data_IF_233537776685
#
_entry.id   IF_233537776685
#
_cell.length_a   1.000
_cell.length_b   1.000
_cell.length_c   1.000
_cell.angle_alpha   90.00
_cell.angle_beta   90.00
_cell.angle_gamma   90.00
#
_symmetry.space_group_name_H-M   'P 1'
#
loop_
_entity.id
_entity.type
_entity.pdbx_description
1 polymer ?
#
# COMPACT_ATOMS: atom_id res chain seq x y z
N UNK A 1 25.08 -8.63 4.44
CA UNK A 1 24.08 -9.09 4.10
C UNK A 1 25.04 -9.19 2.46
N UNK A 2 25.68 -7.67 2.22
CA UNK A 2 25.99 -7.91 0.55
C UNK A 2 27.17 -8.72 0.54
N UNK A 3 28.32 -9.09 1.47
CA UNK A 3 28.88 -10.30 1.41
C UNK A 3 28.62 -11.57 1.39
N UNK A 4 26.92 -11.89 1.63
CA UNK A 4 26.62 -13.20 1.42
C UNK A 4 25.83 -13.05 0.23
N UNK A 5 25.21 -12.04 0.17
CA UNK A 5 24.54 -11.67 -1.43
C UNK A 5 25.73 -11.62 -2.55
N UNK A 6 26.74 -11.46 -2.27
CA UNK A 6 28.09 -11.36 -3.01
C UNK A 6 28.60 -12.91 -3.63
N UNK A 7 28.61 -13.77 -2.60
CA UNK A 7 28.75 -15.44 -2.27
C UNK A 7 27.94 -16.03 -3.46
N UNK A 8 27.30 -16.19 -4.33
CA UNK A 8 26.66 -16.23 -5.45
C UNK A 8 26.87 -17.89 -5.49
N UNK A 9 25.13 -18.48 -5.42
CA UNK A 9 25.01 -19.97 -5.34
C UNK A 9 25.08 -20.48 -4.66
N UNK A 10 26.09 -20.68 -3.21
CA UNK A 10 25.89 -21.63 -2.05
C UNK A 10 25.63 -21.15 -1.01
N UNK A 11 25.20 -19.64 -0.84
CA UNK A 11 24.55 -18.73 0.59
C UNK A 11 22.97 -18.34 0.65
N UNK A 12 22.33 -18.97 1.49
CA UNK A 12 20.72 -18.09 1.42
C UNK A 12 20.83 -17.59 2.55
N UNK A 13 20.26 -16.45 2.60
CA UNK A 13 20.13 -15.50 3.35
C UNK A 13 18.58 -16.64 4.29
N UNK A 14 18.85 -16.74 5.44
CA UNK A 14 17.45 -17.29 5.92
C UNK A 14 16.84 -16.33 6.87
N UNK A 15 15.16 -16.15 6.29
CA UNK A 15 14.23 -16.01 7.06
C UNK A 15 14.24 -16.40 8.89
N UNK A 16 13.73 -15.70 9.74
CA UNK A 16 13.50 -16.21 11.08
C UNK A 16 12.10 -16.09 11.32
N UNK A 17 11.58 -17.24 11.75
CA UNK A 17 10.43 -17.11 11.71
C UNK A 17 9.71 -16.38 13.43
N UNK A 18 8.95 -15.13 12.86
CA UNK A 18 8.45 -14.25 13.89
C UNK A 18 7.29 -14.26 14.59
N UNK A 19 6.63 -15.62 14.60
CA UNK A 19 5.29 -16.10 15.49
C UNK A 19 4.34 -15.65 13.70
N UNK A 20 2.83 -15.06 14.54
CA UNK A 20 1.82 -14.81 13.69
C UNK A 20 2.27 -14.04 12.60
N UNK A 21 3.18 -13.67 12.60
CA UNK A 21 3.59 -12.46 11.19
C UNK A 21 4.62 -13.37 10.24
N UNK A 22 4.88 -14.51 10.37
CA UNK A 22 5.79 -15.57 9.17
C UNK A 22 7.34 -15.39 9.45
N UNK A 23 7.97 -16.10 8.56
CA UNK A 23 8.93 -16.15 8.17
C UNK A 23 9.79 -14.50 7.61
N UNK A 24 10.36 -13.79 8.36
CA UNK A 24 10.88 -12.32 8.19
C UNK A 24 12.40 -12.23 7.64
N UNK A 25 12.06 -12.42 6.39
CA UNK A 25 14.12 -11.44 5.84
C UNK A 25 14.31 -10.53 6.92
N UNK A 26 15.67 -10.48 6.75
CA UNK A 26 17.10 -9.91 7.28
C UNK A 26 17.16 -8.78 6.74
N UNK A 27 16.15 -8.03 6.50
CA UNK A 27 15.93 -6.64 5.62
C UNK A 27 16.35 -5.23 6.18
N UNK A 28 16.95 -3.96 5.44
CA UNK A 28 16.84 -2.87 6.09
C UNK A 28 15.39 -3.04 6.63
N UNK A 29 14.29 -2.78 6.08
CA UNK A 29 12.97 -2.69 6.37
C UNK A 29 12.50 -3.45 7.50
N UNK A 30 12.43 -4.69 7.61
CA UNK A 30 12.02 -5.32 8.20
C UNK A 30 13.23 -5.53 9.70
N UNK A 31 14.27 -5.14 10.23
CA UNK A 31 14.96 -4.38 11.30
C UNK A 31 14.74 -3.07 11.41
N UNK A 32 14.81 -2.00 10.72
CA UNK A 32 14.11 -1.19 10.91
C UNK A 32 12.33 -1.16 11.30
N UNK A 33 11.44 -1.74 10.97
CA UNK A 33 10.62 -2.21 11.59
C UNK A 33 10.52 -2.83 13.03
N UNK A 34 11.61 -3.34 13.66
CA UNK A 34 11.62 -4.21 14.42
C UNK A 34 10.80 -5.26 14.23
N UNK A 35 10.20 -6.21 13.04
CA UNK A 35 9.88 -7.11 13.29
C UNK A 35 10.85 -8.31 12.91
N UNK A 36 12.41 -8.55 12.10
CA UNK A 36 13.08 -9.24 11.71
C UNK A 36 14.07 -9.42 13.92
N UNK A 37 13.36 -10.33 14.23
CA UNK A 37 13.76 -10.55 15.46
C UNK A 37 15.37 -10.92 16.27
N UNK A 38 15.94 -11.34 14.98
CA UNK A 38 17.69 -11.29 15.31
C UNK A 38 18.61 -10.17 14.67
N UNK A 39 17.65 -9.03 14.77
CA UNK A 39 18.60 -7.61 14.89
C UNK A 39 17.84 -6.88 16.28
N UNK A 40 19.28 -5.82 16.20
CA UNK A 40 19.24 -5.02 17.41
C UNK A 40 19.24 -3.38 16.99
N UNK A 41 18.59 -2.69 17.22
CA UNK A 41 18.11 -1.47 16.74
C UNK A 41 19.80 -0.69 17.49
N UNK A 42 20.10 0.13 17.16
CA UNK A 42 21.07 1.33 18.02
C UNK A 42 20.63 2.34 17.99
N UNK A 43 20.26 3.03 19.27
CA UNK A 43 19.54 4.50 19.19
C UNK A 43 20.74 5.40 20.00
N UNK A 44 20.81 6.49 19.17
CA UNK A 44 21.55 7.65 19.67
C UNK A 44 20.57 8.70 20.43
N UNK A 45 20.68 8.79 21.68
CA UNK A 45 19.72 9.61 22.56
C UNK A 45 20.90 10.95 22.31
N UNK A 46 20.55 11.62 22.18
CA UNK A 46 20.56 13.32 22.09
C UNK A 46 20.03 14.43 23.54
N UNK A 47 20.68 15.19 23.84
CA UNK A 47 20.41 15.82 24.70
C UNK A 47 19.94 16.94 23.85
N UNK A 48 18.69 17.62 23.84
CA UNK A 48 18.49 19.24 22.79
C UNK A 48 19.35 19.72 22.39
N UNK A 49 19.49 20.36 23.93
CA UNK A 49 20.20 21.66 24.28
C UNK A 49 21.90 20.83 24.16
N UNK A 50 22.46 19.75 23.90
CA UNK A 50 23.61 19.51 23.14
C UNK A 50 24.12 20.09 22.22
N UNK A 51 22.60 20.09 21.07
CA UNK A 51 22.84 20.33 19.61
C UNK A 51 23.44 21.76 19.52
N UNK A 52 23.78 22.66 20.13
CA UNK A 52 24.17 23.69 20.12
C UNK A 52 25.83 23.82 20.39
N UNK A 53 26.51 22.67 20.98
CA UNK A 53 27.42 22.72 21.12
C UNK A 53 28.52 22.37 19.88
N UNK A 54 29.14 22.94 19.74
CA UNK A 54 30.25 22.89 18.55
C UNK A 54 30.89 21.32 18.78
N UNK A 55 30.95 20.59 17.69
CA UNK A 55 31.28 19.32 17.18
C UNK A 55 29.97 18.65 17.48
N UNK A 56 29.21 18.59 18.87
CA UNK A 56 28.09 17.63 18.86
C UNK A 56 27.01 18.08 17.61
N UNK A 57 26.63 18.99 17.01
CA UNK A 57 26.09 19.10 15.78
C UNK A 57 26.66 18.44 14.69
N UNK A 58 27.71 19.05 14.49
CA UNK A 58 28.22 17.65 13.34
C UNK A 58 28.37 16.35 13.34
N UNK A 59 29.04 16.15 14.40
CA UNK A 59 28.87 14.29 14.72
C UNK A 59 27.62 13.94 14.29
N UNK A 60 26.36 14.34 15.29
CA UNK A 60 25.00 14.00 15.04
C UNK A 60 24.31 14.38 13.58
N UNK A 61 24.28 15.53 12.22
CA UNK A 61 24.35 15.44 11.08
C UNK A 61 24.71 14.29 10.40
N UNK A 62 26.30 14.15 10.75
CA UNK A 62 26.86 13.07 10.20
C UNK A 62 26.45 11.93 10.32
N UNK A 63 25.89 11.79 11.36
CA UNK A 63 25.22 9.86 11.65
C UNK A 63 23.76 10.12 10.87
N UNK A 64 23.52 11.19 10.46
CA UNK A 64 21.78 11.60 10.03
C UNK A 64 22.04 11.83 8.69
N UNK A 65 23.08 11.64 8.03
CA UNK A 65 23.36 11.97 6.50
C UNK A 65 23.31 10.55 5.69
N UNK A 66 22.26 9.71 5.28
CA UNK A 66 22.63 8.76 4.42
C UNK A 66 23.72 8.85 3.40
N UNK A 67 24.97 10.01 3.15
CA UNK A 67 26.17 10.03 2.28
C UNK A 67 26.61 8.96 3.15
N UNK A 68 26.68 9.10 4.54
CA UNK A 68 27.65 8.32 5.66
C UNK A 68 27.27 7.00 6.00
N UNK A 69 26.29 6.26 4.93
CA UNK A 69 25.73 5.04 5.09
C UNK A 69 26.79 3.85 5.30
N UNK A 70 27.75 3.68 4.12
CA UNK A 70 29.15 3.33 4.21
C UNK A 70 30.01 3.27 5.48
N UNK A 71 30.01 4.75 6.20
CA UNK A 71 30.80 4.53 7.39
C UNK A 71 30.13 3.83 8.66
N UNK A 72 29.21 3.64 8.21
CA UNK A 72 28.30 2.82 9.52
C UNK A 72 28.01 1.70 9.29
N UNK A 73 28.01 1.07 7.79
CA UNK A 73 28.35 -0.25 7.33
C UNK A 73 29.89 -1.22 7.87
N UNK A 74 30.64 -0.04 7.44
CA UNK A 74 32.42 -0.56 7.68
C UNK A 74 32.82 -0.69 9.40
N UNK A 75 31.62 0.00 10.70
CA UNK A 75 31.71 -0.30 11.73
C UNK A 75 31.15 -1.78 12.22
N UNK A 76 30.37 -2.35 10.72
CA UNK A 76 29.70 -3.35 10.72
C UNK A 76 28.27 -3.84 12.04
N UNK A 77 27.63 -2.41 11.67
CA UNK A 77 26.24 -2.11 11.61
C UNK A 77 26.11 -2.33 9.81
N UNK A 78 24.18 -2.27 10.44
CA UNK A 78 23.77 -2.35 8.94
C UNK A 78 23.16 -1.12 9.04
N UNK A 79 23.50 -0.02 7.94
CA UNK A 79 23.06 1.71 8.18
C UNK A 79 21.01 1.10 7.88
N UNK A 80 20.77 2.66 8.28
CA UNK A 80 19.85 2.78 8.41
C UNK A 80 18.71 2.43 7.54
N UNK A 81 17.80 1.86 7.09
CA UNK A 81 17.13 2.63 5.29
C UNK A 81 16.74 4.22 4.96
N UNK A 82 16.77 4.30 3.72
CA UNK A 82 16.18 6.10 3.59
C UNK A 82 15.22 6.77 4.42
N UNK A 83 14.25 6.54 4.15
CA UNK A 83 12.80 6.99 5.65
C UNK A 83 13.70 7.01 6.42
N UNK A 84 14.41 6.24 7.08
CA UNK A 84 14.88 6.71 8.56
C UNK A 84 16.46 7.48 8.91
N UNK A 85 16.89 7.41 8.03
CA UNK A 85 17.45 8.74 7.61
C UNK A 85 17.00 10.20 7.34
N UNK A 86 15.99 9.90 6.75
CA UNK A 86 15.24 11.44 6.75
C UNK A 86 14.33 12.09 6.97
N UNK A 87 13.80 10.62 7.91
CA UNK A 87 13.28 11.10 9.35
C UNK A 87 14.34 11.56 10.60
N UNK A 88 15.49 11.04 10.81
CA UNK A 88 16.54 11.32 11.84
C UNK A 88 16.86 12.73 11.24
N UNK A 89 16.91 12.95 9.64
CA UNK A 89 17.38 14.27 9.60
C UNK A 89 16.56 15.65 9.72
N UNK A 90 15.00 15.13 9.52
CA UNK A 90 13.49 15.96 9.84
C UNK A 90 13.68 16.16 11.79
N UNK A 91 13.91 15.01 12.47
CA UNK A 91 14.08 14.79 13.67
C UNK A 91 15.24 16.15 13.96
N UNK A 92 16.03 16.26 13.45
CA UNK A 92 17.27 17.27 13.82
C UNK A 92 16.73 18.60 13.25
N UNK A 93 16.97 18.71 12.29
CA UNK A 93 16.08 20.08 11.35
C UNK A 93 14.90 20.50 12.57
N UNK A 94 14.21 19.83 12.82
CA UNK A 94 12.80 20.48 13.79
C UNK A 94 12.82 20.38 15.44
N UNK A 95 14.38 20.09 15.50
CA UNK A 95 14.58 19.67 16.89
C UNK A 95 13.79 19.10 17.80
N UNK A 96 12.53 18.01 16.95
CA UNK A 96 11.91 16.98 17.67
C UNK A 96 12.14 16.25 19.34
N UNK A 97 11.67 16.76 20.13
CA UNK A 97 11.69 15.89 21.39
C UNK A 97 10.73 14.63 21.39
N UNK A 98 10.84 13.45 22.24
CA UNK A 98 10.37 12.57 22.32
C UNK A 98 11.03 11.09 21.60
N UNK A 99 9.89 10.31 22.14
CA UNK A 99 10.35 9.06 21.56
C UNK A 99 9.96 8.72 20.10
N UNK A 100 10.80 9.14 18.79
CA UNK A 100 10.10 8.69 17.65
C UNK A 100 9.85 7.75 16.94
N UNK A 101 10.75 6.42 17.68
CA UNK A 101 10.27 4.54 17.50
C UNK A 101 8.84 5.03 17.95
N UNK A 102 8.39 3.71 16.79
CA UNK A 102 6.98 3.14 17.29
C UNK A 102 6.97 2.19 18.84
N UNK A 103 7.58 1.96 18.75
CA UNK A 103 8.45 0.86 19.78
C UNK A 103 8.07 1.44 21.38
N UNK A 104 7.08 1.39 21.72
CA UNK A 104 6.61 0.96 23.41
C UNK A 104 6.18 2.59 24.03
N UNK A 105 5.36 3.13 23.52
CA UNK A 105 4.08 3.32 23.80
C UNK A 105 2.88 3.34 23.67
N UNK A 106 2.19 2.30 23.82
CA UNK A 106 1.13 1.55 23.55
C UNK A 106 -0.29 2.89 24.46
N UNK A 107 -0.59 4.00 24.48
CA UNK A 107 -1.32 4.71 25.34
C UNK A 107 -2.58 3.71 25.28
N UNK A 108 -2.71 3.29 24.29
CA UNK A 108 -4.27 2.99 23.93
C UNK A 108 -4.13 1.26 23.67
N UNK A 109 -4.55 0.63 24.59
CA UNK A 109 -4.78 -1.03 24.55
C UNK A 109 -6.15 -1.49 24.33
N UNK A 110 -6.77 -2.13 23.21
CA UNK A 110 -7.94 -2.17 23.16
C UNK A 110 -7.58 -3.94 24.08
N UNK A 111 -8.68 -3.89 24.73
CA UNK A 111 -8.65 -5.50 25.79
C UNK A 111 -9.16 -6.82 24.74
N UNK A 112 -8.24 -7.62 24.99
CA UNK A 112 -8.58 -8.93 23.82
C UNK A 112 -9.87 -9.65 24.60
N UNK A 113 -10.34 -9.04 25.72
CA UNK A 113 -11.58 -9.48 26.07
C UNK A 113 -12.76 -8.73 24.92
N UNK A 114 -12.21 -7.60 24.38
CA UNK A 114 -13.38 -7.27 23.53
C UNK A 114 -14.43 -8.07 22.62
N UNK A 115 -15.51 -7.74 22.90
CA UNK A 115 -16.78 -8.99 21.71
C UNK A 115 -18.07 -8.13 21.20
N UNK A 116 -18.17 -8.86 20.17
CA UNK A 116 -19.18 -8.05 19.02
C UNK A 116 -19.19 -8.59 17.72
N UNK A 117 -19.35 -7.90 17.03
CA UNK A 117 -19.89 -8.38 15.37
C UNK A 117 -19.30 -6.50 14.82
N UNK A 118 -18.09 -6.92 14.10
CA UNK A 118 -17.69 -5.97 12.65
C UNK A 118 -18.42 -6.57 11.59
N UNK A 119 -18.96 -5.62 10.97
CA UNK A 119 -19.93 -5.96 9.53
C UNK A 119 -18.70 -5.13 8.61
N UNK A 120 -18.60 -5.86 7.84
CA UNK A 120 -17.59 -5.18 6.87
C UNK A 120 -18.13 -5.98 4.87
N UNK A 121 -18.56 -4.44 4.03
CA UNK A 121 -18.88 -5.17 2.97
C UNK A 121 -18.23 -4.46 1.88
N UNK A 122 -18.53 -4.00 0.71
CA UNK A 122 -17.53 -3.46 -0.48
C UNK A 122 -16.98 -4.09 -2.06
N UNK A 123 -15.74 -3.83 -2.10
CA UNK A 123 -15.50 -4.73 -3.32
C UNK A 123 -14.88 -6.35 -2.96
N UNK A 124 -15.39 -6.81 -3.92
CA UNK A 124 -14.58 -8.17 -3.56
C UNK A 124 -12.93 -8.74 -3.85
N UNK A 125 -12.63 -7.40 -5.00
CA UNK A 125 -11.32 -7.48 -4.58
C UNK A 125 -10.20 -7.50 -3.71
N UNK A 126 -10.78 -7.00 -2.72
CA UNK A 126 -10.58 -7.12 -1.15
C UNK A 126 -10.50 -8.60 -0.65
N UNK A 127 -11.61 -9.29 -1.14
CA UNK A 127 -11.18 -10.92 -0.12
C UNK A 127 -10.17 -11.09 0.20
N UNK A 128 -9.30 -11.35 -0.81
CA UNK A 128 -7.47 -11.86 -0.48
C UNK A 128 -7.23 -10.96 0.96
N UNK A 129 -7.03 -9.76 1.24
CA UNK A 129 -6.29 -9.24 2.02
C UNK A 129 -7.68 -8.68 3.47
N UNK A 130 -9.22 -9.10 3.03
CA UNK A 130 -9.84 -9.19 4.56
C UNK A 130 -9.58 -10.50 4.67
N UNK A 131 -9.62 -11.26 4.09
CA UNK A 131 -9.39 -13.28 4.89
C UNK A 131 -8.35 -13.48 5.63
N UNK A 132 -6.66 -12.78 5.42
CA UNK A 132 -5.81 -12.91 5.92
C UNK A 132 -5.96 -12.15 6.93
N UNK A 133 -6.39 -10.24 7.04
CA UNK A 133 -6.53 -9.80 8.31
C UNK A 133 -7.48 -10.42 9.21
N UNK A 134 -8.88 -11.03 8.85
CA UNK A 134 -9.93 -11.43 9.24
C UNK A 134 -9.62 -12.73 10.35
N UNK A 135 -8.61 -13.74 9.58
CA UNK A 135 -8.11 -14.39 9.79
C UNK A 135 -7.28 -14.64 11.33
N UNK A 136 -5.98 -13.98 11.08
CA UNK A 136 -5.01 -13.45 11.64
C UNK A 136 -5.67 -12.96 13.29
N UNK A 137 -6.90 -11.44 12.64
CA UNK A 137 -7.50 -10.76 13.99
C UNK A 137 -8.21 -11.67 14.96
N UNK A 138 -9.24 -12.65 14.67
CA UNK A 138 -9.98 -13.71 14.83
C UNK A 138 -9.17 -14.50 16.52
N UNK A 139 -7.78 -14.99 15.78
CA UNK A 139 -6.89 -15.49 16.76
C UNK A 139 -6.66 -14.68 17.94
N UNK A 140 -6.42 -13.41 17.63
CA UNK A 140 -6.42 -12.23 18.80
C UNK A 140 -7.18 -12.05 19.37
N UNK A 141 -8.72 -11.55 19.00
CA UNK A 141 -9.93 -11.84 19.71
C UNK A 141 -10.82 -12.50 19.31
N UNK A 142 -10.85 -13.82 20.11
CA UNK A 142 -11.54 -14.79 19.95
C UNK A 142 -12.98 -14.19 20.05
N UNK A 143 -13.71 -13.27 20.74
CA UNK A 143 -15.02 -12.73 20.81
C UNK A 143 -15.30 -11.66 19.88
N UNK A 144 -14.73 -11.41 19.07
CA UNK A 144 -14.90 -10.80 18.07
C UNK A 144 -15.23 -11.24 16.79
N UNK A 145 -16.36 -11.62 16.01
CA UNK A 145 -16.35 -11.65 14.94
C UNK A 145 -16.50 -10.89 13.88
N UNK A 146 -15.51 -10.85 12.44
CA UNK A 146 -15.70 -10.28 11.71
C UNK A 146 -15.80 -10.61 10.59
N UNK A 147 -17.32 -10.12 10.14
CA UNK A 147 -18.10 -10.88 8.78
C UNK A 147 -17.72 -9.91 7.60
N UNK A 148 -17.81 -10.42 6.27
CA UNK A 148 -17.37 -9.97 5.02
C UNK A 148 -18.85 -10.12 4.16
N UNK A 149 -19.07 -9.17 3.75
CA UNK A 149 -20.35 -9.46 2.64
C UNK A 149 -19.75 -8.32 1.64
N UNK A 150 -19.17 -9.26 0.25
CA UNK A 150 -18.57 -8.12 -0.91
C UNK A 150 -19.44 -8.35 -1.78
N UNK A 151 -20.07 -7.68 -2.31
CA UNK A 151 -21.42 -6.91 -3.04
C UNK A 151 -21.10 -6.32 -3.98
N UNK A 152 -19.91 -5.76 -4.32
CA UNK A 152 -19.41 -4.63 -4.66
C UNK A 152 -19.74 -3.14 -4.24
N UNK A 153 -18.94 -2.07 -4.38
CA UNK A 153 -18.60 -1.32 -4.21
C UNK A 153 -19.97 -0.02 -4.05
N UNK A 154 -21.17 -0.33 -4.92
CA UNK A 154 -22.19 0.49 -4.54
C UNK A 154 -22.96 0.08 -3.72
N UNK A 155 -23.08 -1.19 -3.69
CA UNK A 155 -23.94 -1.67 -2.97
C UNK A 155 -23.07 -1.70 -1.01
N UNK A 156 -22.40 -1.75 -1.05
CA UNK A 156 -21.51 -1.79 -0.10
C UNK A 156 -21.53 0.30 1.00
N UNK A 157 -21.13 0.72 -0.34
CA UNK A 157 -21.80 2.15 -0.03
C UNK A 157 -23.27 2.78 0.37
N UNK A 158 -24.53 2.09 -0.20
CA UNK A 158 -25.66 1.93 0.20
C UNK A 158 -25.54 1.57 1.30
N UNK A 159 -24.98 0.60 1.83
CA UNK A 159 -25.07 -0.26 3.34
C UNK A 159 -24.74 0.62 4.17
N UNK A 160 -23.52 1.05 3.86
CA UNK A 160 -23.09 1.99 4.75
C UNK A 160 -23.68 3.16 4.75
N UNK A 161 -24.35 3.95 4.08
CA UNK A 161 -25.01 5.01 4.21
C UNK A 161 -26.36 5.04 5.10
N UNK A 162 -26.81 3.65 5.26
CA UNK A 162 -27.63 3.25 5.48
C UNK A 162 -27.34 2.61 7.12
N UNK A 163 -26.23 2.39 7.34
CA UNK A 163 -25.62 1.89 8.92
C UNK A 163 -25.99 0.19 9.25
N UNK A 164 -25.77 -0.04 8.09
CA UNK A 164 -25.88 -1.88 8.10
C UNK A 164 -25.01 -2.53 7.75
N UNK A 165 -23.75 -1.69 7.36
CA UNK A 165 -22.11 -2.06 7.50
C UNK A 165 -21.22 -1.17 8.37
N UNK A 166 -20.60 -1.85 9.31
CA UNK A 166 -19.36 -0.89 9.70
C UNK A 166 -18.49 -0.05 8.96
N UNK A 167 -17.66 -1.22 8.24
CA UNK A 167 -16.59 -0.99 7.05
C UNK A 167 -16.70 -0.77 5.56
N UNK A 168 -16.80 -0.26 5.04
CA UNK A 168 -16.30 -0.58 3.15
C UNK A 168 -15.43 -0.37 2.98
N UNK A 169 -14.75 -2.07 2.15
CA UNK A 169 -13.28 -1.82 1.75
C UNK A 169 -13.29 -1.33 0.11
N UNK A 170 -13.52 -0.69 -0.25
CA UNK A 170 -13.29 0.21 -1.51
C UNK A 170 -11.67 0.40 -2.57
N UNK A 171 -11.93 1.02 -3.68
CA UNK A 171 -10.73 1.43 -4.49
C UNK A 171 -10.74 2.87 -5.01
N UNK A 172 -12.17 3.46 -4.55
CA UNK A 172 -12.48 4.48 -5.26
C UNK A 172 -13.06 5.48 -3.73
N UNK A 173 -13.26 6.82 -3.63
CA UNK A 173 -13.81 7.46 -2.86
C UNK A 173 -15.05 7.36 -2.85
N UNK A 174 -16.10 7.36 -1.53
CA UNK A 174 -17.47 7.90 -1.42
C UNK A 174 -17.95 8.53 -2.66
N UNK A 175 -18.82 8.09 -4.04
CA UNK A 175 -19.52 9.28 -4.60
C UNK A 175 -20.39 10.24 -4.22
N UNK A 176 -20.39 11.39 -4.39
CA UNK A 176 -21.16 12.46 -4.20
C UNK A 176 -22.74 12.55 -3.83
N UNK A 177 -23.31 11.48 -4.49
CA UNK A 177 -24.43 11.47 -3.99
C UNK A 177 -24.40 10.07 -3.25
N UNK A 178 -23.72 9.41 -2.68
CA UNK A 178 -23.77 8.14 -1.86
C UNK A 178 -23.23 9.32 0.12
N UNK A 179 -22.27 10.75 -0.57
CA UNK A 179 -22.50 11.41 0.09
C UNK A 179 -23.74 12.18 0.70
N UNK A 180 -24.66 12.74 -0.07
CA UNK A 180 -25.32 12.84 0.58
C UNK A 180 -26.84 11.74 1.18
N UNK A 181 -26.89 10.52 0.29
CA UNK A 181 -27.32 10.01 0.93
C UNK A 181 -27.11 9.66 2.68
N UNK A 182 -25.73 9.15 3.10
CA UNK A 182 -25.23 9.10 4.38
C UNK A 182 -25.40 10.70 4.87
N UNK A 183 -25.16 11.72 4.46
CA UNK A 183 -25.57 12.95 5.35
C UNK A 183 -27.48 12.80 5.65
N UNK A 184 -28.34 12.33 5.02
CA UNK A 184 -29.68 12.53 5.39
C UNK A 184 -30.00 11.31 6.44
N UNK A 185 -29.45 10.10 6.21
CA UNK A 185 -29.54 9.33 7.37
C UNK A 185 -28.59 9.25 8.80
N UNK A 186 -27.88 10.76 8.59
CA UNK A 186 -27.31 11.22 9.54
C UNK A 186 -25.97 10.23 10.10
N UNK A 187 -25.19 9.54 8.83
CA UNK A 187 -24.23 8.78 8.88
C UNK A 187 -22.98 9.46 8.71
N UNK A 188 -22.07 9.59 9.33
CA UNK A 188 -21.18 10.50 8.84
C UNK A 188 -19.90 9.13 8.29
N UNK A 189 -19.37 9.62 7.27
CA UNK A 189 -17.97 8.60 6.97
C UNK A 189 -16.41 8.86 7.28
N UNK A 190 -15.64 8.18 7.30
CA UNK A 190 -14.33 8.72 7.86
C UNK A 190 -13.91 7.54 6.96
N UNK A 191 -12.42 7.47 6.20
CA UNK A 191 -12.07 7.48 5.43
C UNK A 191 -10.49 6.64 6.12
N UNK A 192 -10.02 5.20 5.99
CA UNK A 192 -8.65 5.12 6.25
C UNK A 192 -8.26 5.41 4.72
N UNK A 193 -6.92 5.83 4.63
CA UNK A 193 -6.28 5.22 3.05
C UNK A 193 -5.33 3.86 3.72
N UNK A 194 -5.35 3.17 3.11
CA UNK A 194 -4.19 2.08 2.99
C UNK A 194 -3.13 1.88 2.35
N UNK A 195 -3.10 2.59 1.58
CA UNK A 195 -1.72 2.98 0.09
C UNK A 195 -2.38 1.85 -1.31
N UNK A 196 -1.99 1.97 -1.94
CA UNK A 196 -2.00 1.52 -3.43
C UNK A 196 -1.91 0.39 -3.99
N UNK A 197 -1.87 -0.42 -4.76
CA UNK A 197 -1.74 -1.53 -5.70
C UNK A 197 -1.12 -0.39 -6.98
N UNK A 198 -0.15 -1.21 -7.49
CA UNK A 198 0.52 -0.41 -8.88
C UNK A 198 0.96 -1.92 -9.67
N UNK A 199 0.43 -1.21 -10.94
CA UNK A 199 1.19 -2.05 -12.06
C UNK A 199 2.20 -1.26 -12.66
N UNK A 200 3.84 -2.18 -13.02
CA UNK A 200 4.24 -1.17 -13.71
C UNK A 200 4.60 -1.69 -14.79
N UNK A 201 5.16 -1.36 -15.88
CA UNK A 201 4.99 -1.74 -17.19
C UNK A 201 6.43 -1.43 -17.46
N UNK A 202 7.14 -2.64 -18.38
CA UNK A 202 8.68 -2.63 -19.11
C UNK A 202 8.51 -3.15 -20.53
N UNK A 203 9.16 -2.46 -21.25
CA UNK A 203 9.03 -2.42 -22.66
C UNK A 203 10.93 -2.40 -22.79
N UNK A 204 10.84 -2.59 -24.05
CA UNK A 204 12.26 -2.83 -24.89
C UNK A 204 13.24 -1.77 -24.95
N UNK A 205 14.10 -1.31 -24.92
CA UNK A 205 14.73 0.06 -24.54
C UNK A 205 14.97 0.71 -26.04
N UNK A 206 15.01 -0.18 -27.36
CA UNK A 206 14.76 0.32 -28.55
C UNK A 206 13.51 0.86 -29.18
N UNK A 207 12.54 0.72 -27.90
CA UNK A 207 11.02 0.56 -28.29
C UNK A 207 10.52 2.42 -27.96
N UNK A 208 11.60 3.56 -28.36
CA UNK A 208 11.03 4.89 -27.69
C UNK A 208 9.87 4.93 -28.09
N UNK A 209 9.21 4.52 -29.02
CA UNK A 209 7.61 5.03 -29.02
C UNK A 209 6.64 4.19 -27.66
N UNK A 210 7.42 3.65 -27.15
CA UNK A 210 6.49 3.10 -26.25
C UNK A 210 7.44 3.61 -24.66
N UNK A 211 8.12 4.36 -24.60
CA UNK A 211 8.38 4.79 -23.60
C UNK A 211 7.18 5.98 -22.51
N UNK A 212 5.99 6.20 -23.35
CA UNK A 212 5.02 6.80 -22.85
C UNK A 212 4.02 6.71 -23.53
N UNK A 213 2.98 5.74 -22.54
CA UNK A 213 1.44 5.49 -23.25
C UNK A 213 0.56 6.45 -22.52
N UNK A 214 -0.45 6.53 -23.07
CA UNK A 214 -1.85 6.94 -22.53
C UNK A 214 -2.40 5.72 -22.11
N UNK A 215 -3.16 5.28 -21.08
CA UNK A 215 -4.30 4.78 -20.80
C UNK A 215 -5.00 4.31 -21.97
N UNK A 216 -5.62 4.59 -23.04
CA UNK A 216 -6.27 4.55 -24.20
C UNK A 216 -5.02 3.89 -25.10
N UNK A 217 -4.34 3.66 -25.23
CA UNK A 217 -3.18 3.48 -25.61
C UNK A 217 -2.69 1.71 -25.28
N UNK A 218 -2.88 1.77 -23.87
CA UNK A 218 -2.63 0.20 -22.78
C UNK A 218 -3.63 -0.53 -23.21
N UNK A 219 -4.89 -0.13 -23.43
CA UNK A 219 -6.45 -0.42 -23.15
C UNK A 219 -5.95 -1.17 -24.42
N UNK A 220 -5.29 -0.26 -25.67
CA UNK A 220 -5.90 -0.99 -27.20
C UNK A 220 -4.98 -1.86 -27.48
N UNK A 221 -4.13 -1.70 -26.77
CA UNK A 221 -2.59 -2.82 -27.04
C UNK A 221 -3.27 -3.77 -26.00
N UNK A 222 -3.69 -4.18 -24.96
CA UNK A 222 -3.90 -5.11 -24.21
C UNK A 222 -5.57 -5.88 -24.43
N UNK A 223 -6.30 -5.39 -24.46
CA UNK A 223 -8.17 -5.30 -24.30
C UNK A 223 -7.86 -6.51 -25.78
N UNK A 224 -8.98 -7.75 -25.70
CA UNK A 224 -9.94 -8.50 -26.29
C UNK A 224 -10.26 -7.29 -26.98
N UNK A 225 -10.05 -6.92 -28.53
CA UNK A 225 -11.36 -6.34 -29.44
C UNK A 225 -12.09 -7.31 -29.99
N UNK A 226 -13.63 -7.14 -29.85
CA UNK A 226 -14.16 -8.26 -30.92
C UNK A 226 -13.92 -8.12 -32.19
N UNK A 227 -13.61 -6.94 -32.82
CA UNK A 227 -12.99 -6.90 -34.33
C UNK A 227 -11.69 -7.18 -34.87
N UNK A 228 -11.16 -7.29 -33.68
CA UNK A 228 -9.37 -7.95 -33.99
C UNK A 228 -9.03 -7.31 -32.52
N UNK A 229 -7.90 -7.26 -32.51
CA UNK A 229 -6.65 -6.74 -31.70
C UNK A 229 -5.75 -6.24 -32.59
N UNK A 230 -4.84 -5.16 -32.31
CA UNK A 230 -3.74 -4.93 -33.11
C UNK A 230 -2.71 -5.38 -32.98
N UNK A 231 -2.12 -5.89 -34.23
CA UNK A 231 -0.98 -6.95 -34.94
C UNK A 231 0.11 -5.90 -34.72
N UNK A 232 0.20 -4.91 -34.70
CA UNK A 232 1.21 -3.95 -35.04
C UNK A 232 0.93 -2.29 -34.01
N UNK A 233 1.92 -2.08 -33.66
CA UNK A 233 2.03 -0.57 -32.81
C UNK A 233 1.46 0.63 -33.22
N UNK A 234 1.42 0.77 -34.77
CA UNK A 234 0.91 1.93 -35.68
C UNK A 234 -0.84 1.21 -35.49
N UNK A 235 -1.36 0.74 -35.08
CA UNK A 235 -3.04 0.36 -35.22
C UNK A 235 -3.19 0.63 -34.20
N UNK A 236 -2.26 0.50 -33.44
CA UNK A 236 -2.62 1.49 -31.33
C UNK A 236 -2.29 3.30 -31.63
N UNK A 237 -1.65 3.26 -32.15
CA UNK A 237 -0.91 4.90 -32.29
C UNK A 237 -0.72 5.08 -34.01
N UNK A 238 -1.61 5.60 -34.28
CA UNK A 238 -0.84 6.13 -35.74
C UNK A 238 0.16 6.94 -35.78
N UNK A 239 0.78 7.50 -34.99
CA UNK A 239 2.16 7.90 -34.67
C UNK A 239 3.19 6.96 -34.61
N UNK A 240 2.70 5.62 -33.85
CA UNK A 240 3.53 4.54 -33.60
C UNK A 240 4.33 4.15 -34.83
N UNK A 241 5.60 3.30 -35.16
CA UNK A 241 5.95 2.61 -36.30
C UNK A 241 5.01 1.38 -36.38
N UNK A 242 5.49 0.39 -37.95
CA UNK A 242 4.84 -0.73 -38.24
C UNK A 242 5.93 -1.56 -37.59
N UNK A 243 5.92 -1.57 -36.08
CA UNK A 243 6.82 -3.09 -35.78
C UNK A 243 5.40 -3.94 -34.87
N UNK A 244 5.45 -5.41 -35.02
CA UNK A 244 5.02 -6.21 -34.19
C UNK A 244 4.44 -5.75 -32.56
N UNK A 245 3.42 -5.50 -32.61
CA UNK A 245 3.49 -6.34 -31.18
C UNK A 245 3.74 -7.87 -30.21
N UNK A 246 4.64 -7.78 -29.32
CA UNK A 246 4.66 -8.56 -28.79
C UNK A 246 4.09 -8.71 -27.04
N UNK A 247 3.26 -8.83 -26.63
CA UNK A 247 3.40 -8.61 -25.22
C UNK A 247 3.35 -10.27 -24.29
N UNK A 248 3.79 -10.18 -23.06
CA UNK A 248 4.38 -10.77 -22.01
C UNK A 248 3.18 -10.92 -20.63
N UNK A 249 3.09 -11.78 -20.30
CA UNK A 249 1.66 -11.48 -19.13
C UNK A 249 1.78 -12.61 -18.01
N UNK A 250 2.01 -12.16 -16.62
CA UNK A 250 1.94 -13.27 -16.45
C UNK A 250 0.57 -13.86 -16.24
N UNK A 251 0.59 -15.24 -15.82
CA UNK A 251 -0.46 -16.17 -16.09
C UNK A 251 -1.78 -15.97 -15.11
N UNK A 252 -1.58 -14.89 -13.71
CA UNK A 252 -2.47 -14.58 -12.58
C UNK A 252 -3.16 -13.61 -13.72
N UNK A 253 -4.34 -14.11 -14.05
CA UNK A 253 -5.20 -13.34 -14.64
C UNK A 253 -6.05 -12.49 -13.98
N UNK A 254 -6.51 -11.94 -12.93
CA UNK A 254 -7.50 -11.46 -12.76
C UNK A 254 -7.21 -10.16 -12.13
N UNK A 255 -6.72 -9.74 -11.06
CA UNK A 255 -6.55 -8.69 -9.94
C UNK A 255 -5.20 -7.33 -10.82
N UNK A 256 -4.58 -7.50 -11.29
CA UNK A 256 -3.35 -6.83 -11.80
C UNK A 256 -3.77 -6.72 -13.00
N UNK A 257 -4.62 -7.15 -13.98
CA UNK A 257 -4.94 -7.40 -15.48
C UNK A 257 -5.97 -5.82 -15.37
N UNK A 258 -7.30 -6.05 -14.29
CA UNK A 258 -7.93 -5.46 -14.24
C UNK A 258 -7.21 -3.96 -13.85
N UNK A 259 -6.59 -3.74 -13.18
CA UNK A 259 -5.56 -2.32 -12.89
C UNK A 259 -5.33 -1.96 -14.41
N UNK A 260 -4.20 -2.78 -15.06
CA UNK A 260 -3.51 -2.60 -16.46
C UNK A 260 -4.90 -1.93 -17.46
N UNK A 261 -6.27 -2.26 -17.25
CA UNK A 261 -7.07 -1.94 -18.25
C UNK A 261 -8.40 -1.10 -17.50
N UNK A 262 -7.61 -0.77 -16.43
CA UNK A 262 -8.92 0.56 -15.47
C UNK A 262 -9.37 1.70 -16.20
N UNK A 263 -8.47 1.90 -17.30
CA UNK A 263 -8.65 3.27 -18.00
C UNK A 263 -9.85 2.83 -19.41
N UNK A 264 -9.89 1.76 -19.22
CA UNK A 264 -11.51 1.43 -19.84
C UNK A 264 -12.74 1.66 -20.42
N UNK A 265 -13.46 2.22 -20.59
CA UNK A 265 -14.83 2.88 -21.02
C UNK A 265 -15.82 1.87 -20.67
N UNK A 266 -15.03 0.74 -21.10
CA UNK A 266 -16.34 -0.43 -21.15
C UNK A 266 -15.56 -1.89 -20.15
N UNK A 267 -16.09 -2.74 -19.81
CA UNK A 267 -15.87 -3.50 -18.78
C UNK A 267 -14.77 -4.57 -19.91
N UNK A 268 -13.43 -4.80 -19.95
CA UNK A 268 -12.94 -5.31 -21.06
C UNK A 268 -11.81 -6.34 -20.27
N UNK A 269 -11.56 -7.64 -20.99
CA UNK A 269 -10.54 -8.46 -20.76
C UNK A 269 -9.19 -8.53 -21.65
N UNK A 270 -8.48 -9.29 -20.93
CA UNK A 270 -7.07 -9.07 -21.59
C UNK A 270 -7.40 -10.13 -23.09
N UNK A 271 -6.36 -9.57 -24.48
CA UNK A 271 -6.33 -10.37 -25.27
C UNK A 271 -5.58 -11.90 -25.18
N UNK A 272 -6.12 -12.85 -25.74
CA UNK A 272 -5.73 -14.10 -25.49
C UNK A 272 -4.26 -14.48 -26.26
N UNK A 273 -4.06 -13.62 -27.29
CA UNK A 273 -2.50 -14.17 -28.04
C UNK A 273 -1.51 -13.43 -27.33
N UNK A 274 -1.56 -13.38 -25.70
CA UNK A 274 -0.51 -12.53 -25.19
C UNK A 274 0.59 -13.49 -24.95
N UNK A 275 2.02 -14.01 -24.57
CA UNK A 275 2.54 -14.95 -24.01
C UNK A 275 2.79 -14.66 -22.20
N UNK A 276 2.24 -15.75 -21.87
CA UNK A 276 1.69 -15.87 -20.49
C UNK A 276 2.87 -17.05 -19.78
N UNK A 277 3.70 -16.30 -18.96
CA UNK A 277 4.29 -16.81 -18.02
C UNK A 277 4.38 -16.15 -16.80
N UNK A 278 4.28 -16.72 -15.50
CA UNK A 278 4.42 -15.93 -14.46
C UNK A 278 5.94 -15.64 -13.70
N UNK A 279 7.26 -15.80 -14.35
CA UNK A 279 8.62 -15.72 -13.82
C UNK A 279 8.39 -14.29 -14.73
N UNK A 280 8.82 -13.41 -13.62
CA UNK A 280 8.77 -11.97 -14.09
C UNK A 280 9.90 -12.02 -14.81
N UNK A 281 11.48 -12.06 -14.10
CA UNK A 281 12.74 -12.27 -14.51
C UNK A 281 12.94 -13.30 -16.28
N UNK A 282 11.95 -14.09 -15.97
CA UNK A 282 11.69 -14.29 -18.01
C UNK A 282 11.17 -13.38 -18.40
N UNK A 283 10.02 -12.55 -18.24
CA UNK A 283 9.45 -11.80 -18.77
C UNK A 283 10.22 -10.31 -19.06
N UNK A 284 10.74 -10.13 -18.29
CA UNK A 284 11.44 -9.19 -18.12
C UNK A 284 13.04 -9.29 -19.49
N UNK A 285 13.73 -10.45 -19.58
CA UNK A 285 14.56 -10.99 -20.22
C UNK A 285 13.75 -11.15 -21.24
N UNK A 286 12.51 -11.11 -22.05
CA UNK A 286 12.37 -11.57 -23.02
C UNK A 286 12.07 -10.32 -23.82
N UNK A 287 11.05 -9.11 -22.86
CA UNK A 287 11.00 -7.83 -23.95
C UNK A 287 12.22 -7.13 -24.20
N UNK A 288 13.76 -7.39 -22.82
CA UNK A 288 14.72 -7.30 -23.16
C UNK A 288 15.33 -7.40 -24.70
N UNK A 289 14.76 -8.09 -25.52
CA UNK A 289 15.73 -8.87 -26.48
C UNK A 289 14.64 -8.91 -27.74
N UNK A 290 13.19 -8.41 -27.80
CA UNK A 290 12.43 -8.60 -28.54
C UNK A 290 12.12 -6.47 -28.74
N UNK A 291 12.01 -5.88 -30.26
CA UNK A 291 11.39 -4.57 -30.34
C UNK A 291 9.96 -4.81 -30.31
N UNK A 292 9.49 -4.07 -29.66
CA UNK A 292 7.98 -3.65 -29.59
C UNK A 292 7.25 -4.80 -28.80
N UNK A 293 8.39 -5.53 -27.71
CA UNK A 293 8.15 -5.99 -26.48
C UNK A 293 7.58 -5.32 -25.43
N UNK A 294 6.19 -5.63 -24.60
CA UNK A 294 5.93 -4.74 -23.56
C UNK A 294 5.41 -5.91 -22.23
N UNK A 295 5.55 -5.63 -21.20
CA UNK A 295 5.07 -6.55 -20.20
C UNK A 295 4.65 -5.60 -19.15
N UNK A 296 3.92 -6.00 -18.17
CA UNK A 296 3.54 -5.84 -16.98
C UNK A 296 3.97 -6.20 -15.68
N UNK A 297 4.05 -5.72 -14.69
CA UNK A 297 4.38 -6.58 -13.37
C UNK A 297 3.82 -5.56 -11.97
N UNK A 298 3.60 -6.44 -10.88
CA UNK A 298 3.49 -6.08 -10.00
C UNK A 298 4.20 -4.69 -9.19
N UNK A 299 4.18 -3.98 -8.40
CA UNK A 299 4.84 -3.05 -8.14
C UNK A 299 6.23 -3.86 -7.53
N UNK A 300 6.40 -5.10 -6.36
CA UNK A 300 7.40 -5.86 -6.50
C UNK A 300 8.53 -6.14 -7.35
N UNK A 301 7.90 -6.88 -8.42
CA UNK A 301 8.74 -7.78 -9.22
C UNK A 301 8.94 -6.07 -10.29
N UNK A 302 8.18 -4.99 -10.80
CA UNK A 302 9.06 -3.89 -11.27
C UNK A 302 10.09 -3.45 -10.38
N UNK A 303 9.81 -3.22 -8.94
CA UNK A 303 11.60 -3.03 -8.24
C UNK A 303 12.58 -4.11 -8.25
N UNK A 304 12.16 -5.07 -7.83
CA UNK A 304 12.94 -6.56 -8.79
C UNK A 304 13.72 -6.21 -9.71
N UNK A 305 12.85 -6.03 -10.65
CA UNK A 305 13.76 -5.48 -12.35
C UNK A 305 14.36 -4.86 -12.29
N UNK A 306 14.16 -3.40 -11.92
CA UNK A 306 14.82 -2.20 -11.93
C UNK A 306 16.06 -2.48 -11.01
N UNK A 307 16.20 -2.70 -10.16
CA UNK A 307 17.14 -3.59 -8.55
C UNK A 307 18.35 -4.59 -10.03
N UNK A 308 17.77 -4.92 -10.67
CA UNK A 308 18.65 -6.01 -12.07
C UNK A 308 19.73 -5.24 -12.89
N UNK A 309 20.52 -6.36 -13.55
CA UNK A 309 21.54 -5.74 -13.88
C UNK A 309 20.88 -5.62 -16.03
N UNK A 310 19.97 -6.25 -16.11
CA UNK A 310 19.28 -6.59 -17.08
C UNK A 310 19.39 -5.44 -18.25
N UNK A 311 20.05 -5.48 -19.01
CA UNK A 311 20.36 -4.43 -20.56
C UNK A 311 19.03 -4.27 -21.34
N UNK A 312 19.07 -3.49 -22.11
CA UNK A 312 18.06 -3.01 -23.14
C UNK A 312 16.41 -3.53 -22.81
N UNK A 313 16.28 -2.72 -21.52
CA UNK A 313 14.95 -2.65 -21.07
C UNK A 313 14.53 -1.69 -19.90
N UNK A 314 13.54 -0.81 -20.23
CA UNK A 314 13.18 0.47 -19.75
C UNK A 314 11.60 1.00 -18.94
N UNK A 315 11.51 1.31 -17.63
CA UNK A 315 10.05 1.43 -17.60
C UNK A 315 9.67 2.30 -18.81
N UNK A 316 7.75 2.24 -18.75
CA UNK A 316 7.25 2.66 -19.63
C UNK A 316 6.56 3.58 -18.12
N UNK A 317 6.57 4.67 -18.45
CA UNK A 317 6.21 6.26 -17.87
C UNK A 317 4.21 6.22 -18.49
N UNK A 318 3.17 6.56 -17.90
CA UNK A 318 2.45 6.73 -18.36
C UNK A 318 1.76 8.17 -18.64
N UNK A 319 0.99 8.28 -19.31
CA UNK A 319 0.05 9.81 -19.52
C UNK A 319 -0.74 10.32 -19.42
N UNK A 320 -1.57 10.23 -18.33
CA UNK A 320 -3.00 10.65 -18.35
C UNK A 320 -3.63 11.70 -18.11
N UNK A 321 -3.17 12.69 -19.16
CA UNK A 321 -3.00 13.73 -19.59
C UNK A 321 -2.62 14.96 -18.78
N UNK A 322 -1.60 14.56 -17.91
CA UNK A 322 -1.14 15.63 -17.02
C UNK A 322 0.53 15.54 -17.23
N UNK A 323 0.94 14.29 -18.56
CA UNK A 323 2.56 14.05 -19.05
C UNK A 323 2.58 12.79 -18.79
N UNK A 324 4.19 12.59 -18.36
CA UNK A 324 4.39 11.11 -18.51
C UNK A 324 4.78 10.95 -17.39
N UNK A 325 3.90 10.48 -16.27
CA UNK A 325 4.27 9.89 -14.93
C UNK A 325 4.80 8.19 -15.25
N UNK A 326 6.45 8.33 -14.83
CA UNK A 326 7.25 6.85 -14.10
C UNK A 326 6.74 6.40 -13.05
N UNK A 327 6.80 5.59 -12.53
CA UNK A 327 6.19 4.86 -11.45
C UNK A 327 7.29 4.65 -10.51
N UNK A 328 6.94 4.94 -9.84
CA UNK A 328 7.89 5.23 -8.49
C UNK A 328 6.65 5.47 -7.03
N UNK A 329 7.80 5.14 -6.10
CA UNK A 329 7.01 4.86 -4.96
C UNK A 329 5.68 6.17 -4.23
N UNK A 330 6.85 7.53 -4.43
CA UNK A 330 6.12 9.03 -4.40
C UNK A 330 4.71 9.00 -5.87
N UNK A 331 5.03 8.53 -6.57
CA UNK A 331 3.87 8.80 -7.70
C UNK A 331 2.68 7.41 -6.83
N UNK A 332 2.94 6.96 -6.93
CA UNK A 332 2.12 5.89 -6.30
C UNK A 332 1.62 5.71 -5.25
N UNK A 333 1.78 6.69 -3.75
CA UNK A 333 1.55 7.31 -2.53
C UNK A 333 0.93 8.62 -2.66
N UNK A 334 1.09 9.05 -4.09
CA UNK A 334 0.25 10.40 -3.77
C UNK A 334 -1.14 10.49 -4.68
N UNK A 335 -1.18 9.43 -5.60
CA UNK A 335 -2.04 9.05 -6.92
C UNK A 335 -1.66 9.65 -8.03
N UNK A 336 -0.76 10.10 -8.25
CA UNK A 336 0.03 10.46 -9.64
C UNK A 336 0.02 9.72 -10.62
N UNK A 337 0.45 8.51 -10.28
CA UNK A 337 0.37 7.80 -11.37
C UNK A 337 -0.97 6.94 -11.97
N UNK A 338 -1.21 6.67 -13.20
CA UNK A 338 -2.31 6.09 -13.67
C UNK A 338 -2.40 4.78 -13.66
N UNK A 339 -1.75 4.18 -13.20
CA UNK A 339 -1.81 2.32 -12.99
C UNK A 339 -1.89 2.07 -11.63
N UNK A 340 -1.73 2.91 -10.62
CA UNK A 340 -1.91 2.78 -9.16
C UNK A 340 -3.39 2.69 -9.04
N UNK A 341 -4.16 1.96 -7.79
CA UNK A 341 -5.05 1.36 -7.49
C UNK A 341 -5.17 2.19 -5.87
N UNK A 342 -5.71 2.90 -5.66
CA UNK A 342 -5.83 3.05 -3.82
C UNK A 342 -6.85 2.34 -3.30
N UNK A 343 -6.71 1.65 -1.92
CA UNK A 343 -7.19 0.84 -1.32
C UNK A 343 -7.70 1.68 -0.03
N UNK A 344 -9.05 1.78 0.27
CA UNK A 344 -9.67 2.66 1.51
C UNK A 344 -10.63 1.64 2.61
N UNK A 345 -10.54 2.19 3.26
CA UNK A 345 -11.61 1.86 4.15
C UNK A 345 -13.12 2.44 4.35
N UNK A 346 -13.80 2.64 4.04
CA UNK A 346 -15.04 3.66 4.75
C UNK A 346 -15.83 3.12 5.74
N UNK A 347 -15.77 4.06 6.64
CA UNK A 347 -16.06 3.66 8.32
C UNK A 347 -16.99 4.43 8.33
N UNK A 348 -17.98 3.79 9.02
CA UNK A 348 -19.38 4.89 9.84
C UNK A 348 -18.33 5.24 11.06
N UNK A 349 -18.65 6.36 11.05
CA UNK A 349 -17.71 7.54 11.89
C UNK A 349 -18.32 6.68 13.23
N UNK A 350 -19.96 6.41 13.67
CA UNK A 350 -20.15 6.13 14.95
C UNK A 350 -20.13 4.73 15.03
N UNK A 351 -19.61 3.94 14.63
CA UNK A 351 -19.05 2.26 14.86
C UNK A 351 -17.49 2.31 15.70
N UNK A 352 -16.66 3.35 15.12
CA UNK A 352 -15.76 3.82 16.15
C UNK A 352 -15.82 3.85 17.55
N UNK A 353 -16.99 4.45 18.31
CA UNK A 353 -17.18 4.28 19.24
C UNK A 353 -17.09 2.90 20.07
N UNK A 354 -17.16 1.53 19.32
CA UNK A 354 -17.87 0.15 19.34
C UNK A 354 -16.14 -0.69 19.97
N UNK A 355 -15.96 -1.04 20.91
CA UNK A 355 -15.25 -2.05 21.13
C UNK A 355 -14.18 -3.19 20.32
N UNK A 356 -15.34 -3.55 19.39
CA UNK A 356 -14.96 -4.58 18.57
C UNK A 356 -14.35 -3.91 16.87
N UNK A 357 -15.16 -2.89 17.08
CA UNK A 357 -14.62 -1.92 15.38
C UNK A 357 -13.29 -0.99 15.95
N UNK A 358 -12.84 -1.00 16.97
CA UNK A 358 -11.98 -0.24 17.78
C UNK A 358 -10.67 -0.99 17.55
N UNK A 359 -10.96 -2.66 18.08
CA UNK A 359 -9.95 -3.87 17.53
C UNK A 359 -9.74 -4.13 16.66
N UNK A 360 -10.52 -4.29 15.84
CA UNK A 360 -10.08 -4.55 14.72
C UNK A 360 -9.35 -3.49 13.71
N UNK A 361 -9.54 -2.41 13.87
CA UNK A 361 -8.76 -0.90 13.10
C UNK A 361 -7.56 -0.92 14.01
N UNK A 362 -7.32 -1.16 15.48
CA UNK A 362 -6.50 -0.92 16.03
C UNK A 362 -5.29 -1.74 15.70
N UNK A 363 -6.18 -3.26 15.63
CA UNK A 363 -5.30 -4.67 15.32
C UNK A 363 -4.40 -4.63 13.71
N UNK A 364 -5.60 -3.95 12.44
CA UNK A 364 -4.68 -3.46 11.23
C UNK A 364 -3.53 -2.66 11.74
N UNK A 365 -3.41 -1.43 12.37
CA UNK A 365 -2.34 -0.47 12.37
C UNK A 365 -1.67 -0.84 13.40
N UNK A 366 -1.25 -2.60 13.85
CA UNK A 366 0.17 -2.95 14.84
C UNK A 366 1.12 -3.17 14.14
N UNK A 367 1.82 -3.06 14.58
CA UNK A 367 3.78 -2.81 13.97
C UNK A 367 3.45 -4.24 13.55
N UNK A 368 3.02 -5.42 14.59
CA UNK A 368 3.39 -7.26 14.47
C UNK A 368 2.50 -7.55 13.06
N UNK A 369 1.33 -6.38 12.82
CA UNK A 369 0.71 -6.75 11.27
C UNK A 369 1.39 -6.59 10.43
N UNK A 370 2.07 -5.85 9.73
CA UNK A 370 2.52 -4.86 9.01
C UNK A 370 3.19 -6.34 7.96
N UNK A 371 3.23 -7.17 8.06
CA UNK A 371 3.84 -8.41 7.54
C UNK A 371 2.89 -8.91 6.21
N UNK A 372 1.16 -8.90 6.47
CA UNK A 372 0.44 -8.76 6.30
C UNK A 372 -0.06 -7.88 5.15
N UNK A 373 -0.08 -6.55 5.14
CA UNK A 373 0.53 -5.15 4.28
C UNK A 373 1.56 -5.36 3.64
N UNK A 374 2.41 -5.98 3.72
CA UNK A 374 3.68 -6.32 2.86
C UNK A 374 3.06 -7.84 2.05
N UNK A 375 2.64 -8.74 2.23
CA UNK A 375 2.36 -9.70 1.83
C UNK A 375 1.31 -9.50 0.68
N UNK A 376 0.58 -8.22 0.82
CA UNK A 376 -0.36 -7.76 0.20
C UNK A 376 0.54 -6.69 -1.08
N UNK A 377 1.62 -6.67 -1.31
CA UNK A 377 2.00 -5.95 -2.06
C UNK A 377 1.35 -4.38 -2.45
N UNK A 378 0.70 -3.62 -0.96
CA UNK A 378 0.95 -2.55 -1.36
C UNK A 378 1.61 -1.20 -1.03
N UNK A 379 1.90 -0.26 -1.83
CA UNK A 379 2.59 0.76 -1.77
C UNK A 379 1.87 2.20 -0.70
N UNK A 380 2.92 3.30 -0.28
CA UNK A 380 2.15 4.04 0.09
C UNK A 380 1.83 4.23 1.43
N UNK A 381 1.85 2.96 2.47
CA UNK A 381 1.64 2.84 3.76
C UNK A 381 3.11 2.01 3.97
N UNK A 382 4.21 2.84 4.28
CA UNK A 382 5.09 1.93 5.10
C UNK A 382 5.07 1.65 6.48
N UNK A 383 5.55 1.12 7.11
CA UNK A 383 5.56 0.64 8.73
C UNK A 383 5.70 2.03 9.48
N UNK A 384 6.34 2.76 9.10
CA UNK A 384 6.69 3.80 9.89
C UNK A 384 6.07 5.08 10.04
N UNK A 385 4.53 5.04 8.97
CA UNK A 385 3.50 5.57 8.84
C UNK A 385 2.72 5.00 9.64
N UNK A 386 2.38 3.96 10.78
CA UNK A 386 1.53 3.29 10.88
C UNK A 386 1.88 4.04 12.25
N UNK A 387 2.51 4.17 13.37
CA UNK A 387 2.63 5.07 14.57
C UNK A 387 1.50 6.38 14.34
N UNK A 388 1.58 6.94 13.51
CA UNK A 388 1.00 7.96 13.12
C UNK A 388 -0.44 7.52 12.87
N UNK A 389 -0.81 6.62 12.14
CA UNK A 389 -2.23 5.88 11.46
C UNK A 389 -2.61 5.71 12.93
N UNK A 390 -2.14 4.85 14.06
CA UNK A 390 -2.46 4.60 15.79
C UNK A 390 -3.03 5.87 16.14
N UNK A 391 -2.01 6.86 16.03
CA UNK A 391 -2.57 7.77 16.78
C UNK A 391 -3.51 8.83 15.98
N UNK A 392 -3.86 8.61 14.78
CA UNK A 392 -5.44 9.06 14.42
C UNK A 392 -6.24 8.63 14.71
N UNK A 393 -6.08 6.82 14.87
CA UNK A 393 -7.23 5.98 15.17
C UNK A 393 -7.42 6.62 16.55
N UNK A 394 -6.95 6.21 17.35
CA UNK A 394 -6.83 6.88 18.99
C UNK A 394 -7.40 8.45 19.22
N UNK A 395 -7.50 9.26 18.49
CA UNK A 395 -8.23 10.49 18.07
C UNK A 395 -9.47 9.95 17.59
N UNK A 396 -9.60 9.62 16.37
CA UNK A 396 -10.74 9.07 15.62
C UNK A 396 -11.72 8.33 16.91
N UNK A 397 -11.25 7.56 17.85
CA UNK A 397 -12.06 6.50 18.54
C UNK A 397 -12.67 7.08 19.95
N UNK A 398 -12.18 8.20 20.40
CA UNK A 398 -12.10 9.27 21.19
C UNK A 398 -13.27 9.88 20.79
N UNK A 399 -13.29 10.70 19.63
CA UNK A 399 -13.89 11.74 19.49
C UNK A 399 -15.53 10.60 19.36
N UNK A 400 -15.25 9.71 18.40
CA UNK A 400 -16.74 8.80 18.60
C UNK A 400 -17.58 8.75 19.84
N UNK A 401 -16.43 8.25 20.61
CA UNK A 401 -16.78 7.64 22.28
C UNK A 401 -17.53 9.03 22.45
N UNK A 402 -17.44 10.33 22.61
CA UNK A 402 -17.90 11.53 23.33
C UNK A 402 -19.29 12.35 22.04
N UNK A 403 -19.19 12.28 20.68
CA UNK A 403 -20.00 12.38 19.97
C UNK A 403 -21.16 11.01 20.86
N UNK A 404 -20.95 9.88 20.33
CA UNK A 404 -21.92 9.11 20.89
C UNK A 404 -22.63 9.23 22.13
N UNK A 405 -22.09 9.48 23.38
CA UNK A 405 -22.36 10.33 24.17
C UNK A 405 -23.17 11.31 24.77
N UNK A 406 -22.64 12.28 23.46
CA UNK A 406 -23.49 13.40 23.37
C UNK A 406 -24.92 13.37 22.93
N UNK A 407 -24.97 12.46 21.57
CA UNK A 407 -26.13 12.56 21.09
C UNK A 407 -27.05 11.76 22.29
N UNK A 408 -26.90 10.36 22.86
CA UNK A 408 -27.35 10.08 23.71
C UNK A 408 -28.21 10.89 25.06
N UNK A 409 -27.17 12.12 25.39
CA UNK A 409 -27.46 12.78 26.31
C UNK A 409 -28.45 13.64 25.42
N UNK A 410 -28.61 14.50 24.77
CA UNK A 410 -29.60 15.09 23.63
C UNK A 410 -30.87 14.30 23.88
N UNK A 411 -30.39 12.84 23.33
CA UNK A 411 -32.11 12.41 23.01
C UNK A 411 -32.56 12.53 24.75
N UNK A 412 -32.02 11.85 25.55
CA UNK A 412 -32.72 12.04 26.82
C UNK A 412 -33.34 13.41 27.63
N UNK A 413 -32.59 14.53 27.00
CA UNK A 413 -32.66 15.77 27.50
C UNK A 413 -34.10 16.29 26.63
N UNK A 414 -34.57 15.88 25.68
CA UNK A 414 -35.94 16.03 24.79
C UNK A 414 -36.88 15.25 25.31
N UNK A 415 -37.36 16.16 26.16
CA UNK A 415 -39.03 15.38 26.75
C UNK A 415 -39.62 15.32 25.60
N UNK A 416 -39.97 14.04 25.66
CA UNK A 416 -41.18 13.14 24.88
C UNK A 416 -42.65 13.76 24.51
N UNK A 417 -42.62 14.41 23.23
CA UNK A 417 -43.89 15.39 23.03
C UNK A 417 -44.83 14.50 22.79
N UNK A 418 -45.74 13.59 23.62
CA UNK A 418 -46.68 13.13 23.66
C UNK A 418 -48.18 13.72 23.29
N UNK A 419 -48.39 12.70 22.09
CA UNK A 419 -49.89 13.94 21.30
C UNK A 419 -51.36 13.59 22.06
#
# INVERSE_FOLDING_TARGET
MQSAQAAADRVRIKSVNAGEAGCIAPTSDNIAANLYGGARPLFVYINLESLDTPGVSEIVNELADSANADLILNQGFLPANEESFNRNATILANRQTGLQSSAGNVTFDVPTTASGQVTIGGSPLGLRLLSDWTSAFASRYPAVTATSTLTGEPTGFRNLCSGQVDIVVAYENLPDEEIENCSLNNIVVTTLDLGSYAVGLFANAQSDYLMCLTPAQIVSAWSANPTGSPSTWNQVDESFPEVPITLLAPDTIDFYADILLQGSEVPTVLRVDVNQNDDFAYRAAAVANVEGALTYMTWKDFQATLASTQANITPVAVDAGNGCVVPSEESIADGTYALARPLKLHINRAALARQDVQAFLWYLAQDANYGIIQTAELVGLPISALAERRAELETLFRDAVAEVAAAAAAAAASPESTP
#
